data_IF_613885146075
#
_entry.id   IF_613885146075
#
_cell.length_a   1.000
_cell.length_b   1.000
_cell.length_c   1.000
_cell.angle_alpha   90.00
_cell.angle_beta   90.00
_cell.angle_gamma   90.00
#
_symmetry.space_group_name_H-M   'P 1'
#
loop_
_entity.id
_entity.type
_entity.pdbx_description
1 polymer ?
#
# COMPACT_ATOMS: atom_id res chain seq x y z
N UNK A 1 16.32 -17.51 -25.20
CA UNK A 1 16.66 -16.88 -23.95
C UNK A 1 15.25 -16.69 -23.28
N UNK A 2 15.60 -17.73 -22.23
CA UNK A 2 14.77 -17.53 -21.18
C UNK A 2 14.89 -16.79 -20.19
N UNK A 3 14.16 -15.73 -19.47
CA UNK A 3 14.32 -14.71 -18.86
C UNK A 3 13.74 -15.16 -17.34
N UNK A 4 14.62 -16.09 -16.59
CA UNK A 4 14.17 -16.87 -15.35
C UNK A 4 13.34 -15.72 -15.17
N UNK A 5 12.33 -15.76 -14.50
CA UNK A 5 11.30 -14.82 -13.61
C UNK A 5 12.13 -15.40 -12.23
N UNK A 6 12.37 -13.74 -11.32
CA UNK A 6 13.23 -13.75 -10.22
C UNK A 6 12.53 -14.66 -9.30
N UNK A 7 12.56 -15.96 -8.43
CA UNK A 7 11.87 -16.87 -7.24
C UNK A 7 11.14 -15.86 -6.95
N UNK A 8 9.66 -16.33 -6.64
CA UNK A 8 8.89 -15.30 -6.35
C UNK A 8 9.26 -15.58 -5.02
N UNK A 9 9.96 -14.52 -3.82
CA UNK A 9 10.29 -14.41 -2.68
C UNK A 9 8.49 -13.96 -2.40
N UNK A 10 8.14 -14.53 -1.37
CA UNK A 10 6.71 -14.50 -0.46
C UNK A 10 6.73 -12.64 -0.18
N UNK A 11 6.26 -11.77 -0.79
CA UNK A 11 5.77 -10.79 -0.24
C UNK A 11 4.96 -10.63 1.25
N UNK A 12 5.61 -9.96 1.86
CA UNK A 12 5.37 -10.27 3.70
C UNK A 12 3.65 -9.60 2.98
N UNK A 13 3.06 -10.16 4.06
CA UNK A 13 1.40 -9.87 4.01
C UNK A 13 1.21 -8.29 4.10
N UNK A 14 0.64 -7.31 3.17
CA UNK A 14 0.33 -5.80 3.76
C UNK A 14 0.14 -5.32 5.31
N UNK A 15 -1.17 -6.61 5.36
CA UNK A 15 -1.23 -6.64 7.24
C UNK A 15 -0.17 -6.39 7.74
N UNK A 16 0.68 -7.76 7.89
CA UNK A 16 2.09 -7.60 9.07
C UNK A 16 2.71 -6.67 8.30
N UNK A 17 3.09 -5.95 7.26
CA UNK A 17 4.10 -5.01 7.02
C UNK A 17 3.33 -3.75 8.00
N UNK A 18 2.11 -3.70 7.73
CA UNK A 18 1.81 -1.84 8.66
C UNK A 18 2.14 -2.74 9.95
N UNK A 19 2.31 -3.64 10.88
CA UNK A 19 2.28 -4.04 12.15
C UNK A 19 3.83 -4.75 12.39
N UNK A 20 4.92 -4.34 11.42
CA UNK A 20 6.45 -4.44 11.44
C UNK A 20 7.01 -3.70 12.36
N UNK A 21 6.34 -2.24 12.32
CA UNK A 21 7.03 -0.73 12.52
C UNK A 21 5.81 -0.29 13.23
N UNK A 22 6.11 0.44 14.12
CA UNK A 22 5.45 1.60 15.21
C UNK A 22 4.95 2.54 14.47
N UNK A 23 5.58 3.04 13.65
CA UNK A 23 5.42 4.23 12.54
C UNK A 23 4.41 3.78 11.47
N UNK A 24 4.64 2.95 10.76
CA UNK A 24 4.02 2.40 10.02
C UNK A 24 2.45 2.24 10.69
N UNK A 25 2.18 1.56 11.69
CA UNK A 25 0.92 1.51 12.30
C UNK A 25 0.21 2.95 12.30
N UNK A 26 1.09 4.03 12.74
CA UNK A 26 0.68 5.57 12.83
C UNK A 26 0.19 5.94 11.81
N UNK A 27 1.21 5.79 10.71
CA UNK A 27 0.46 6.03 9.11
C UNK A 27 -0.61 5.19 8.43
N UNK A 28 -0.66 4.34 9.05
CA UNK A 28 -2.06 3.61 8.47
C UNK A 28 -2.93 3.86 9.29
N UNK A 29 -3.02 4.28 10.42
CA UNK A 29 -4.42 4.81 11.41
C UNK A 29 -4.80 6.60 10.77
N UNK A 30 -3.11 7.66 10.50
CA UNK A 30 -3.26 8.54 9.68
C UNK A 30 -4.10 8.74 8.45
N UNK A 31 -3.96 7.61 7.68
CA UNK A 31 -4.47 7.05 5.96
C UNK A 31 -5.97 6.92 6.36
N UNK A 32 -6.52 5.95 7.58
CA UNK A 32 -8.17 5.63 7.59
C UNK A 32 -8.26 7.10 8.19
N UNK A 33 -8.21 7.71 9.02
CA UNK A 33 -8.92 8.68 9.54
C UNK A 33 -8.73 9.69 8.52
N UNK A 34 -7.88 10.02 7.53
CA UNK A 34 -7.54 10.92 6.68
C UNK A 34 -7.82 11.18 5.02
N UNK A 35 -7.91 9.74 4.71
CA UNK A 35 -7.89 9.25 3.48
C UNK A 35 -8.96 8.56 3.30
N UNK A 36 -9.91 8.07 4.02
CA UNK A 36 -11.02 7.27 4.33
C UNK A 36 -12.05 7.80 5.53
N UNK A 37 -11.97 9.05 5.76
CA UNK A 37 -12.83 10.04 6.68
C UNK A 37 -13.30 8.93 8.09
N UNK A 38 -12.11 7.93 8.88
CA UNK A 38 -12.25 7.03 9.64
C UNK A 38 -12.58 6.09 9.11
N UNK A 39 -13.28 5.47 7.95
CA UNK A 39 -13.69 4.61 7.40
C UNK A 39 -13.10 3.39 7.13
N UNK A 40 -12.37 2.48 8.49
CA UNK A 40 -11.52 1.12 8.29
C UNK A 40 -12.23 0.69 7.54
N UNK A 41 -13.27 -0.23 7.15
CA UNK A 41 -13.49 -0.92 6.61
C UNK A 41 -13.32 -0.85 4.91
N UNK A 42 -13.26 0.38 4.34
CA UNK A 42 -13.12 0.45 3.13
C UNK A 42 -11.18 0.30 3.15
N UNK A 43 -10.80 1.09 4.03
CA UNK A 43 -9.32 1.22 3.53
C UNK A 43 -9.04 -0.14 4.01
N UNK A 44 -9.77 -1.32 4.72
CA UNK A 44 -9.10 -3.13 4.17
C UNK A 44 -9.78 -3.29 3.69
N UNK A 45 -10.74 -3.27 2.90
CA UNK A 45 -11.61 -3.80 1.75
C UNK A 45 -10.23 -3.48 0.06
N UNK A 46 -9.74 -2.23 0.23
CA UNK A 46 -8.73 -1.53 -0.47
C UNK A 46 -7.38 -2.71 -0.31
N UNK A 47 -6.99 -2.83 0.69
CA UNK A 47 -5.54 -3.08 1.25
C UNK A 47 -5.62 -4.95 0.63
N UNK A 48 -6.81 -5.25 1.05
CA UNK A 48 -6.98 -6.81 0.81
C UNK A 48 -7.04 -6.98 -1.02
N UNK A 49 -7.57 -5.70 -1.36
CA UNK A 49 -6.99 -5.65 -2.99
C UNK A 49 -5.92 -6.04 -3.75
N UNK A 50 -5.06 -4.56 -3.50
CA UNK A 50 -3.80 -4.89 -2.75
C UNK A 50 -2.78 -5.90 -2.59
N UNK A 51 -3.32 -6.57 -1.77
CA UNK A 51 -2.77 -8.27 -1.30
C UNK A 51 -2.15 -9.16 -2.28
N UNK A 52 -3.01 -9.24 -2.83
CA UNK A 52 -2.90 -10.80 -4.32
C UNK A 52 -1.62 -9.45 -5.61
N UNK A 53 -1.85 -8.41 -5.79
CA UNK A 53 -0.29 -8.04 -6.71
C UNK A 53 0.62 -7.92 -5.83
N UNK A 54 1.65 -8.60 -7.22
CA UNK A 54 2.78 -9.07 -7.03
C UNK A 54 3.84 -8.05 -7.71
N UNK A 55 3.24 -6.99 -8.27
CA UNK A 55 3.94 -5.85 -9.17
C UNK A 55 3.61 -4.86 -8.23
N UNK A 56 4.98 -3.78 -8.02
CA UNK A 56 4.52 -2.57 -7.66
C UNK A 56 3.64 -1.96 -8.37
N UNK A 57 3.60 -1.74 -9.99
CA UNK A 57 2.98 -1.22 -10.63
C UNK A 57 1.53 -1.26 -11.33
N UNK A 58 1.34 -2.53 -10.62
CA UNK A 58 -0.21 -2.51 -10.61
C UNK A 58 -0.60 -2.37 -9.47
N UNK A 59 -0.03 -2.18 -8.06
CA UNK A 59 -0.07 -1.57 -7.02
C UNK A 59 -0.45 0.13 -6.89
N UNK A 60 0.70 0.82 -7.75
CA UNK A 60 0.29 2.00 -7.89
C UNK A 60 -0.99 2.67 -8.54
N UNK A 61 -1.17 1.75 -10.08
CA UNK A 61 -2.12 1.89 -10.56
C UNK A 61 -3.49 1.82 -10.16
N UNK A 62 -3.62 0.63 -9.50
CA UNK A 62 -4.71 0.71 -8.24
C UNK A 62 -5.12 2.00 -7.09
N UNK A 63 -3.87 2.64 -6.49
CA UNK A 63 -3.42 3.53 -5.75
C UNK A 63 -3.93 4.54 -6.27
N UNK A 64 -3.71 4.90 -7.21
CA UNK A 64 -3.83 5.86 -8.18
C UNK A 64 -5.02 6.25 -8.77
N UNK A 65 -5.92 4.77 -8.96
CA UNK A 65 -7.69 4.98 -9.55
C UNK A 65 -7.90 5.31 -8.26
N UNK A 66 -7.42 4.44 -6.97
CA UNK A 66 -8.28 4.54 -5.67
C UNK A 66 -8.82 6.10 -5.37
N UNK A 67 -7.17 6.59 -4.92
CA UNK A 67 -6.96 8.23 -4.70
C UNK A 67 -8.09 9.11 -6.08
N UNK A 68 -8.02 8.44 -7.39
CA UNK A 68 -8.58 9.57 -7.85
C UNK A 68 -9.92 9.70 -8.07
N UNK A 69 -10.43 8.05 -7.51
CA UNK A 69 -11.67 7.86 -7.27
C UNK A 69 -12.31 8.67 -6.17
N UNK A 70 -11.69 8.85 -4.97
CA UNK A 70 -11.86 9.49 -3.57
C UNK A 70 -11.40 10.68 -3.93
N UNK A 71 -10.90 11.74 -4.57
CA UNK A 71 -10.36 13.29 -4.92
C UNK A 71 -9.88 13.12 -3.82
N UNK A 72 -8.91 11.72 -3.31
CA UNK A 72 -7.42 12.12 -2.52
C UNK A 72 -6.25 13.09 -3.20
N UNK A 73 -5.99 14.00 -2.49
CA UNK A 73 -4.42 14.62 -3.35
C UNK A 73 -3.46 13.66 -3.06
N UNK A 74 -2.63 13.31 -3.85
CA UNK A 74 -1.65 12.09 -4.26
C UNK A 74 -0.36 12.96 -3.48
N UNK A 75 -0.43 14.21 -3.36
CA UNK A 75 0.81 14.78 -2.67
C UNK A 75 0.65 14.93 -1.27
N UNK A 76 -0.09 14.66 -0.96
CA UNK A 76 -0.82 14.72 0.68
C UNK A 76 -0.11 14.27 1.85
N UNK A 77 0.99 14.32 2.31
CA UNK A 77 1.61 13.73 3.55
C UNK A 77 1.14 12.35 4.02
N UNK A 78 0.08 12.60 3.78
CA UNK A 78 -0.74 11.04 4.02
C UNK A 78 -0.83 9.57 3.12
N UNK A 79 -1.26 10.46 1.80
CA UNK A 79 -1.10 9.64 1.11
C UNK A 79 0.68 9.21 0.11
N UNK A 80 0.98 10.22 0.11
CA UNK A 80 2.70 9.76 -0.04
C UNK A 80 3.07 8.89 1.58
N UNK A 81 2.91 8.76 2.62
CA UNK A 81 3.02 7.99 3.45
C UNK A 81 2.43 6.58 3.49
N UNK A 82 1.05 6.82 2.59
CA UNK A 82 0.84 5.21 2.74
C UNK A 82 1.09 4.47 1.35
N UNK A 83 1.81 5.25 0.18
CA UNK A 83 2.52 4.68 -0.81
C UNK A 83 3.80 4.27 -0.50
N UNK A 84 4.58 4.95 0.62
CA UNK A 84 6.20 4.45 1.01
C UNK A 84 5.93 3.51 1.71
N UNK A 85 5.11 3.42 2.61
CA UNK A 85 4.47 1.79 3.25
C UNK A 85 4.59 1.00 2.22
N UNK A 86 3.82 0.99 1.32
CA UNK A 86 3.26 -0.13 0.41
C UNK A 86 5.14 -0.78 -0.61
N UNK A 87 5.73 0.41 -0.92
CA UNK A 87 6.68 0.54 -1.21
C UNK A 87 7.77 -0.05 -0.57
N UNK A 88 7.69 -0.32 1.02
CA UNK A 88 8.52 -0.88 1.33
C UNK A 88 7.83 -2.56 1.42
N UNK A 89 6.75 -2.90 0.60
CA UNK A 89 6.77 -4.27 0.57
C UNK A 89 7.46 -5.05 -0.49
N UNK A 90 7.50 -4.19 -1.59
CA UNK A 90 7.97 -4.34 -2.56
C UNK A 90 9.74 -4.44 -2.72
N UNK A 91 10.00 -3.41 -2.35
CA UNK A 91 11.75 -2.95 -2.23
C UNK A 91 12.13 -2.83 -0.74
N UNK A 92 12.26 -3.69 0.06
CA UNK A 92 12.41 -3.85 1.42
C UNK A 92 14.12 -3.27 2.08
N UNK A 93 14.81 -3.16 1.29
CA UNK A 93 16.40 -2.89 1.13
C UNK A 93 16.39 -0.95 0.70
N UNK A 94 15.64 -0.35 0.86
CA UNK A 94 15.35 1.10 -0.22
C UNK A 94 15.09 1.71 1.04
#
# INVERSE_FOLDING_TARGET
MSISQPESRPLISITELFNSDPEWVVKRDKAIKKLYDGNTQEFNAFMSKLEPMRDWKDVMDAVEAEFMRKKIRQDSKEATGLTDVLFKRYFPSY
#
